data_IF_556790741983
#
_entry.id   IF_556790741983
#
_cell.length_a   1.000
_cell.length_b   1.000
_cell.length_c   1.000
_cell.angle_alpha   90.00
_cell.angle_beta   90.00
_cell.angle_gamma   90.00
#
_symmetry.space_group_name_H-M   'P 1'
#
loop_
_entity.id
_entity.type
_entity.pdbx_description
1 polymer ?
#
# COMPACT_ATOMS: atom_id res chain seq x y z
N UNK A 1 6.86 -2.04 2.26
CA UNK A 1 6.24 -3.10 3.51
C UNK A 1 5.19 -3.74 2.24
N UNK A 2 4.96 -5.09 2.37
CA UNK A 2 4.13 -6.09 2.11
C UNK A 2 3.31 -6.04 3.25
N UNK A 3 1.97 -6.55 2.60
CA UNK A 3 0.87 -6.80 3.54
C UNK A 3 0.78 -8.02 3.57
N UNK A 4 0.74 -8.88 4.68
CA UNK A 4 0.53 -9.89 4.89
C UNK A 4 -1.25 -11.33 4.97
N UNK A 5 -1.84 -10.01 5.24
CA UNK A 5 -3.16 -10.39 5.71
C UNK A 5 -4.25 -8.87 5.88
N UNK A 6 -5.19 -9.41 5.73
CA UNK A 6 -6.30 -8.22 6.55
C UNK A 6 -7.12 -8.81 7.34
N UNK A 7 -7.30 -7.90 8.34
CA UNK A 7 -8.18 -8.01 9.59
C UNK A 7 -9.24 -7.75 9.20
N UNK A 8 -10.18 -8.32 10.58
CA UNK A 8 -11.92 -8.32 9.97
C UNK A 8 -12.51 -7.20 10.18
N UNK A 9 -11.69 -6.14 10.29
CA UNK A 9 -12.28 -4.48 10.13
C UNK A 9 -11.95 -3.57 8.85
N UNK A 10 -11.36 -4.60 8.14
CA UNK A 10 -10.75 -4.17 6.35
C UNK A 10 -9.79 -3.15 6.54
N UNK A 11 -8.55 -3.77 8.03
CA UNK A 11 -7.00 -3.26 7.89
C UNK A 11 -6.22 -4.24 7.31
N UNK A 12 -5.63 -3.77 7.06
CA UNK A 12 -4.44 -4.46 6.43
C UNK A 12 -2.93 -4.79 7.23
N UNK A 13 -2.79 -6.19 7.69
CA UNK A 13 -1.88 -6.25 8.72
C UNK A 13 -0.66 -6.97 7.90
N UNK A 14 0.57 -6.29 8.03
CA UNK A 14 1.69 -6.58 8.07
C UNK A 14 3.43 -6.24 8.89
N UNK A 15 4.03 -7.21 8.47
CA UNK A 15 5.47 -7.03 9.75
C UNK A 15 6.29 -6.69 9.59
N UNK A 16 7.37 -5.72 9.99
CA UNK A 16 8.51 -5.14 9.31
C UNK A 16 9.18 -5.06 10.64
N UNK A 17 10.39 -6.36 10.62
CA UNK A 17 11.45 -6.63 11.85
C UNK A 17 10.82 -7.34 13.09
N UNK A 18 9.99 -8.28 13.36
CA UNK A 18 9.09 -8.26 13.75
C UNK A 18 7.97 -7.27 14.65
N UNK A 19 7.77 -6.43 14.08
CA UNK A 19 7.01 -5.96 15.05
C UNK A 19 5.90 -5.72 13.47
N UNK A 20 4.49 -5.86 14.02
CA UNK A 20 3.61 -5.62 13.74
C UNK A 20 3.19 -4.25 13.51
N UNK A 21 2.63 -4.14 11.96
CA UNK A 21 2.03 -2.58 11.61
C UNK A 21 0.79 -2.82 11.20
N UNK A 22 -0.17 -2.14 11.59
CA UNK A 22 -2.02 -1.83 11.41
C UNK A 22 -1.87 -0.79 10.19
N UNK A 23 -2.32 -0.67 8.80
CA UNK A 23 -2.73 -0.15 7.38
C UNK A 23 -4.25 0.12 7.51
N UNK A 24 -5.02 0.77 7.50
CA UNK A 24 -6.58 1.06 6.96
C UNK A 24 -6.20 0.91 5.67
N UNK A 25 -7.34 -0.15 4.98
CA UNK A 25 -7.44 0.33 3.60
C UNK A 25 -6.85 -0.11 2.54
N UNK A 26 -5.61 -1.19 3.02
CA UNK A 26 -5.01 -2.27 2.45
C UNK A 26 -5.28 -3.54 2.08
N UNK A 27 -4.62 -4.14 1.20
CA UNK A 27 -5.18 -5.82 1.18
C UNK A 27 -3.80 -6.64 1.16
N UNK A 28 -4.50 -7.64 1.41
CA UNK A 28 -3.12 -8.69 1.61
C UNK A 28 -2.79 -9.09 -0.04
N UNK A 29 -1.23 -9.04 0.11
CA UNK A 29 -0.30 -8.96 -0.88
C UNK A 29 0.27 -7.69 -1.46
N UNK A 30 -0.27 -6.32 -0.72
CA UNK A 30 -0.20 -4.88 -1.10
C UNK A 30 1.70 -5.21 -1.14
N UNK A 31 2.34 -4.39 -1.89
CA UNK A 31 3.25 -3.37 -1.61
C UNK A 31 3.10 -1.97 -1.48
N UNK A 32 3.28 -1.83 -0.58
CA UNK A 32 2.98 -0.05 -0.10
C UNK A 32 3.95 0.61 0.27
N UNK A 33 4.02 1.80 0.34
CA UNK A 33 4.88 2.64 0.85
C UNK A 33 4.06 3.71 2.23
N UNK A 34 4.66 3.15 3.32
CA UNK A 34 3.51 3.26 4.85
C UNK A 34 4.32 4.93 5.54
N UNK A 35 3.48 5.72 5.76
CA UNK A 35 4.32 6.58 7.31
C UNK A 35 3.56 5.72 7.76
N UNK A 36 4.28 6.08 9.25
CA UNK A 36 3.80 5.47 10.86
C UNK A 36 3.26 6.16 11.32
N UNK A 37 2.11 6.75 11.85
CA UNK A 37 1.53 7.99 12.56
C UNK A 37 1.39 7.63 14.08
N UNK A 38 1.63 6.68 14.10
CA UNK A 38 2.09 6.43 15.71
C UNK A 38 2.36 5.01 16.11
N UNK A 39 2.94 4.58 17.07
CA UNK A 39 3.60 3.89 18.06
C UNK A 39 2.77 3.36 19.13
N UNK A 40 2.54 2.55 19.64
CA UNK A 40 2.26 1.92 21.21
C UNK A 40 2.61 0.23 21.25
N UNK A 41 2.38 0.33 22.50
CA UNK A 41 3.31 -1.23 22.90
C UNK A 41 4.14 -2.19 22.43
N UNK A 42 3.11 -2.69 21.83
CA UNK A 42 3.46 -3.63 20.68
C UNK A 42 2.71 -3.87 19.12
N UNK A 43 2.32 -2.30 18.57
CA UNK A 43 2.39 -2.44 17.37
C UNK A 43 2.48 -0.92 17.39
N UNK A 44 2.48 -0.65 15.73
CA UNK A 44 2.22 0.63 15.13
C UNK A 44 1.07 0.63 14.41
N UNK A 45 0.37 2.18 14.38
CA UNK A 45 -0.56 2.25 13.19
C UNK A 45 -0.30 2.96 12.15
N UNK A 46 0.02 3.05 11.02
CA UNK A 46 0.43 3.78 9.85
C UNK A 46 -0.69 4.51 8.41
N UNK A 47 -0.50 5.24 7.78
CA UNK A 47 -1.31 5.32 6.48
C UNK A 47 -0.44 5.10 5.09
N UNK A 48 -1.11 4.54 4.35
CA UNK A 48 -0.58 4.55 2.57
C UNK A 48 -0.31 6.25 2.03
N UNK A 49 1.11 5.91 1.95
CA UNK A 49 1.87 7.32 1.03
C UNK A 49 1.66 6.84 -0.25
N UNK A 50 2.35 6.01 -0.52
CA UNK A 50 2.17 5.72 -2.07
C UNK A 50 2.17 4.35 -2.43
N UNK A 51 0.93 3.72 -3.23
CA UNK A 51 0.43 2.51 -3.97
C UNK A 51 1.19 2.26 -4.63
N UNK A 52 2.59 1.19 -4.45
CA UNK A 52 3.65 0.90 -5.63
C UNK A 52 2.90 -0.41 -6.44
N UNK A 53 1.64 -0.21 -7.17
CA UNK A 53 0.87 -1.12 -7.73
C UNK A 53 2.05 -0.55 -9.10
N UNK A 54 2.72 -1.31 -10.21
CA UNK A 54 3.13 -1.76 -11.26
C UNK A 54 1.67 -1.64 -11.75
N UNK A 55 1.54 -0.73 -12.06
CA UNK A 55 0.20 -0.06 -13.16
C UNK A 55 0.02 0.95 -13.44
N UNK A 56 1.15 1.85 -14.26
CA UNK A 56 1.17 3.05 -14.44
C UNK A 56 2.47 3.68 -15.29
N UNK A 57 2.93 2.47 -16.68
CA UNK A 57 3.68 2.60 -17.54
C UNK A 57 2.39 1.87 -18.68
N UNK A 58 2.64 2.13 -19.78
CA UNK A 58 1.66 1.98 -21.27
C UNK A 58 -0.06 1.99 -20.83
N UNK A 59 -0.42 3.50 -20.73
CA UNK A 59 -1.59 4.34 -21.20
C UNK A 59 -1.19 5.78 -21.98
N UNK A 60 0.01 6.25 -22.17
CA UNK A 60 -0.13 7.62 -22.97
C UNK A 60 0.89 7.78 -24.28
N UNK A 61 0.29 6.77 -25.40
CA UNK A 61 0.67 6.71 -26.82
C UNK A 61 -0.37 6.07 -27.44
N UNK A 62 -1.35 6.66 -28.11
CA UNK A 62 -2.56 6.73 -28.74
C UNK A 62 -3.22 7.79 -29.00
N UNK A 63 -2.79 8.99 -28.50
CA UNK A 63 -3.38 10.93 -28.77
C UNK A 63 -3.12 11.42 -29.81
N UNK A 64 -1.50 11.08 -30.54
CA UNK A 64 -1.08 11.89 -31.50
C UNK A 64 -0.92 11.08 -32.73
N UNK A 65 -1.30 10.75 -33.35
CA UNK A 65 -1.46 9.98 -35.15
C UNK A 65 -3.29 9.82 -35.11
N UNK A 66 -3.61 11.02 -35.87
CA UNK A 66 -4.86 11.37 -36.95
C UNK A 66 -5.52 12.76 -36.92
N UNK A 67 -4.17 13.61 -37.35
CA UNK A 67 -4.85 15.45 -37.26
C UNK A 67 -3.67 15.35 -38.73
N UNK A 68 -4.02 14.99 -39.74
CA UNK A 68 -3.08 15.45 -41.19
C UNK A 68 -3.65 13.99 -42.33
#
# INVERSE_FOLDING_TARGET
>A
MTVDSVGRRGDGIGRINNFVVFIPGTNAGDKVKIRITGVRGSFATGEVISKSEVVEEEKEEEENVEDR
#
